data_IF_739272982157
#
_entry.id   IF_739272982157
#
_cell.length_a   1.000
_cell.length_b   1.000
_cell.length_c   1.000
_cell.angle_alpha   90.00
_cell.angle_beta   90.00
_cell.angle_gamma   90.00
#
_symmetry.space_group_name_H-M   'P 1'
#
loop_
_entity.id
_entity.type
_entity.pdbx_description
1 polymer ?
#
# COMPACT_ATOMS: atom_id res chain seq x y z
N UNK A 1 -10.93 24.55 48.76
CA UNK A 1 -9.99 24.42 48.90
C UNK A 1 -9.88 22.56 48.76
N UNK A 2 -10.22 22.16 47.31
CA UNK A 2 -10.07 21.12 46.67
C UNK A 2 -9.04 20.77 45.36
N UNK A 3 -8.10 20.33 46.08
CA UNK A 3 -7.12 19.68 44.99
C UNK A 3 -7.40 18.83 44.16
N UNK A 4 -6.80 19.04 43.02
CA UNK A 4 -6.83 18.32 41.61
C UNK A 4 -5.37 17.36 41.83
N UNK A 5 -5.93 15.85 41.88
CA UNK A 5 -4.98 15.00 41.29
C UNK A 5 -4.10 14.85 39.98
N UNK A 6 -2.77 15.73 40.24
CA UNK A 6 -1.60 15.71 39.29
C UNK A 6 -1.79 14.45 37.84
N UNK A 7 -1.48 14.86 36.74
CA UNK A 7 -1.25 14.25 35.57
C UNK A 7 0.15 13.28 35.79
N UNK A 8 -0.03 12.05 35.48
CA UNK A 8 1.17 11.60 35.31
C UNK A 8 1.50 11.16 34.21
N UNK A 9 3.09 11.78 33.80
CA UNK A 9 3.92 11.77 32.44
C UNK A 9 3.47 9.88 31.99
N UNK A 10 3.47 10.11 31.14
CA UNK A 10 3.87 8.90 30.17
C UNK A 10 4.62 8.51 29.67
N UNK A 11 5.31 7.58 30.08
CA UNK A 11 6.93 7.91 30.00
C UNK A 11 7.36 6.98 28.30
N UNK A 12 7.69 7.43 27.86
CA UNK A 12 8.25 6.85 26.15
C UNK A 12 9.18 5.65 26.53
N UNK A 13 8.61 4.11 25.94
CA UNK A 13 9.86 3.31 26.17
C UNK A 13 8.97 1.85 25.59
N UNK A 14 9.14 1.31 24.42
CA UNK A 14 9.13 -0.15 24.54
C UNK A 14 7.86 -0.61 24.41
N UNK A 15 7.65 -1.54 23.19
CA UNK A 15 6.51 -2.40 22.31
C UNK A 15 6.10 -2.34 21.05
N UNK A 16 7.44 -2.25 20.28
CA UNK A 16 6.75 -3.74 19.35
C UNK A 16 6.64 -4.84 19.26
N UNK A 17 5.12 -5.08 19.61
CA UNK A 17 4.73 -6.37 19.74
C UNK A 17 3.40 -6.67 18.93
N UNK A 18 3.83 -7.25 17.55
CA UNK A 18 2.57 -7.66 17.04
C UNK A 18 1.42 -8.63 17.58
N UNK A 19 -0.22 -7.92 17.30
CA UNK A 19 -1.01 -8.85 16.99
C UNK A 19 -1.37 -8.91 16.14
N UNK A 20 -1.06 -9.66 15.15
CA UNK A 20 -2.27 -11.01 14.29
C UNK A 20 -2.88 -11.85 15.06
N UNK A 21 -3.74 -11.38 15.59
CA UNK A 21 -5.29 -12.21 15.82
C UNK A 21 -6.13 -12.41 15.04
N UNK A 22 -5.77 -13.71 14.05
CA UNK A 22 -6.54 -14.51 13.20
C UNK A 22 -8.34 -14.38 13.85
N UNK A 23 -8.96 -13.95 13.03
CA UNK A 23 -10.35 -14.17 13.31
C UNK A 23 -11.20 -14.11 11.90
N UNK A 24 -10.55 -15.64 11.24
CA UNK A 24 -11.68 -15.85 9.76
C UNK A 24 -12.48 -16.80 10.35
N UNK A 25 -13.78 -16.38 10.30
CA UNK A 25 -14.82 -17.17 10.66
C UNK A 25 -15.16 -18.02 8.94
N UNK A 26 -14.46 -18.77 8.87
CA UNK A 26 -14.68 -20.50 8.09
C UNK A 26 -15.91 -20.73 8.00
N UNK A 27 -17.28 -20.56 6.96
CA UNK A 27 -18.02 -21.16 7.16
C UNK A 27 -17.73 -22.15 6.18
N UNK A 28 -17.51 -23.42 6.55
CA UNK A 28 -17.68 -24.94 6.16
C UNK A 28 -18.73 -24.87 5.84
N UNK A 29 -19.26 -25.14 4.33
CA UNK A 29 -20.22 -26.10 3.51
C UNK A 29 -19.95 -26.90 2.60
N UNK A 30 -19.59 -28.22 3.60
CA UNK A 30 -19.22 -29.50 2.75
C UNK A 30 -20.45 -30.11 1.91
N UNK A 31 -20.53 -30.40 0.83
CA UNK A 31 -21.36 -31.08 0.10
C UNK A 31 -20.53 -32.36 -1.00
N UNK A 32 -21.36 -33.35 -0.60
CA UNK A 32 -20.71 -34.57 -1.28
C UNK A 32 -20.12 -34.45 -3.02
N UNK A 33 -19.12 -35.43 -3.04
CA UNK A 33 -18.99 -35.57 -4.52
C UNK A 33 -19.19 -36.93 -4.49
N UNK A 34 -20.24 -36.99 -5.32
CA UNK A 34 -20.30 -38.29 -6.14
C UNK A 34 -20.18 -38.44 -7.85
N UNK A 35 -18.91 -39.41 -8.35
CA UNK A 35 -18.55 -40.29 -8.97
C UNK A 35 -18.80 -39.85 -11.17
N UNK A 36 -17.72 -39.41 -11.14
CA UNK A 36 -17.82 -40.54 -12.33
C UNK A 36 -17.97 -39.83 -14.06
N UNK A 37 -17.26 -39.99 -15.28
CA UNK A 37 -16.72 -39.38 -15.92
C UNK A 37 -17.19 -40.03 -17.29
N UNK A 38 -17.47 -38.92 -18.47
CA UNK A 38 -17.18 -39.05 -19.64
C UNK A 38 -17.66 -37.84 -20.87
N UNK A 39 -15.95 -37.67 -21.61
CA UNK A 39 -16.12 -36.07 -21.97
C UNK A 39 -17.10 -36.60 -23.80
N UNK A 40 -16.28 -35.75 -24.90
CA UNK A 40 -16.61 -34.30 -24.89
C UNK A 40 -17.56 -34.08 -25.46
N UNK A 41 -17.97 -32.07 -24.84
CA UNK A 41 -18.64 -31.31 -25.47
C UNK A 41 -17.70 -29.95 -25.34
N UNK A 42 -17.60 -29.43 -26.24
CA UNK A 42 -17.11 -27.87 -26.00
C UNK A 42 -18.25 -27.30 -26.18
N UNK A 43 -19.19 -26.99 -25.50
CA UNK A 43 -20.44 -26.48 -25.68
C UNK A 43 -19.53 -25.11 -24.46
N UNK A 44 -19.41 -23.96 -25.66
CA UNK A 44 -19.37 -22.39 -25.22
C UNK A 44 -20.71 -21.99 -24.53
N UNK A 45 -20.25 -22.46 -23.31
CA UNK A 45 -21.70 -21.67 -22.34
C UNK A 45 -21.87 -22.36 -21.14
N UNK A 46 -20.14 -22.34 -20.12
CA UNK A 46 -20.22 -22.13 -18.70
C UNK A 46 -19.81 -20.50 -18.67
N UNK A 47 -20.90 -20.21 -18.09
CA UNK A 47 -20.65 -18.69 -17.30
C UNK A 47 -20.26 -18.35 -16.35
N UNK A 48 -19.59 -19.44 -15.84
CA UNK A 48 -19.05 -19.09 -14.93
C UNK A 48 -17.51 -18.54 -14.30
N UNK A 49 -17.26 -17.60 -15.31
CA UNK A 49 -15.62 -16.89 -15.52
C UNK A 49 -15.64 -15.64 -16.34
N UNK A 50 -15.57 -14.74 -15.95
CA UNK A 50 -15.55 -13.24 -16.66
C UNK A 50 -13.98 -12.42 -16.54
N UNK A 51 -13.61 -12.18 -17.59
CA UNK A 51 -12.23 -11.24 -17.28
C UNK A 51 -12.93 -9.67 -17.19
N UNK A 52 -12.10 -9.42 -15.69
CA UNK A 52 -12.79 -8.11 -15.66
C UNK A 52 -11.22 -7.22 -14.94
N UNK A 53 -11.37 -5.80 -15.76
CA UNK A 53 -9.77 -4.77 -15.33
C UNK A 53 -10.21 -4.16 -14.21
N UNK A 54 -9.60 -3.95 -13.47
CA UNK A 54 -9.88 -3.41 -11.98
C UNK A 54 -9.58 -2.01 -12.37
N UNK A 55 -10.54 -1.01 -12.14
CA UNK A 55 -11.02 0.60 -12.27
C UNK A 55 -9.97 1.29 -11.09
N UNK A 56 -8.85 0.88 -10.37
CA UNK A 56 -7.74 1.60 -9.60
C UNK A 56 -6.55 1.38 -10.29
N UNK A 57 -6.37 0.40 -10.93
CA UNK A 57 -4.80 -0.38 -11.22
C UNK A 57 -4.60 -0.50 -12.59
N UNK A 58 -5.90 -0.76 -12.89
CA UNK A 58 -5.68 -1.33 -14.94
C UNK A 58 -5.45 -3.08 -14.58
N UNK A 59 -5.40 -3.49 -13.57
CA UNK A 59 -4.74 -5.12 -13.44
C UNK A 59 -6.30 -6.21 -14.39
N UNK A 60 -6.23 -6.70 -14.87
CA UNK A 60 -7.41 -7.58 -15.01
C UNK A 60 -7.35 -9.06 -14.27
N UNK A 61 -8.32 -9.47 -14.09
CA UNK A 61 -8.28 -10.80 -13.03
C UNK A 61 -9.72 -11.50 -13.71
N UNK A 62 -9.55 -12.98 -13.87
CA UNK A 62 -10.26 -13.89 -14.01
C UNK A 62 -11.85 -14.32 -12.67
N UNK A 63 -12.92 -13.75 -13.14
CA UNK A 63 -13.60 -14.03 -12.03
C UNK A 63 -14.87 -13.47 -12.04
N UNK A 64 -15.73 -14.75 -10.83
CA UNK A 64 -17.08 -15.34 -11.28
C UNK A 64 -18.40 -14.30 -11.27
N UNK A 65 -18.97 -13.90 -12.30
CA UNK A 65 -19.81 -12.66 -12.33
C UNK A 65 -20.71 -12.65 -10.66
N UNK A 66 -20.64 -13.32 -9.86
CA UNK A 66 -21.23 -13.38 -8.58
C UNK A 66 -20.11 -12.49 -7.68
N UNK A 67 -19.05 -12.95 -7.38
CA UNK A 67 -18.05 -12.21 -6.82
C UNK A 67 -17.54 -10.62 -7.51
N UNK A 68 -18.14 -10.26 -8.94
CA UNK A 68 -17.97 -9.16 -9.49
C UNK A 68 -19.12 -8.40 -8.64
N UNK A 69 -20.38 -8.65 -8.80
CA UNK A 69 -21.64 -7.97 -8.17
C UNK A 69 -20.99 -7.81 -7.07
N UNK A 70 -20.93 -8.59 -5.76
CA UNK A 70 -20.14 -8.14 -4.72
C UNK A 70 -19.15 -7.24 -4.16
N UNK A 71 -18.14 -6.98 -5.05
CA UNK A 71 -17.30 -6.50 -5.10
C UNK A 71 -17.50 -4.72 -5.31
N UNK A 72 -18.52 -4.71 -6.59
CA UNK A 72 -18.94 -3.47 -6.91
C UNK A 72 -20.37 -2.88 -5.77
N UNK A 73 -20.96 -4.13 -5.24
CA UNK A 73 -22.16 -3.48 -4.57
C UNK A 73 -20.61 -2.80 -2.78
N UNK A 74 -19.71 -3.29 -2.50
CA UNK A 74 -18.58 -2.95 -1.40
C UNK A 74 -18.19 -1.39 -1.74
N UNK A 75 -17.67 -1.21 -3.16
CA UNK A 75 -16.76 -0.61 -3.43
C UNK A 75 -17.38 1.20 -4.26
N UNK A 76 -18.92 1.48 -4.47
CA UNK A 76 -19.73 2.63 -4.90
C UNK A 76 -19.67 1.91 -6.33
N UNK A 77 -20.25 0.78 -6.69
CA UNK A 77 -20.60 0.24 -8.00
C UNK A 77 -19.05 -0.09 -9.02
N UNK A 78 -17.94 0.17 -8.47
CA UNK A 78 -16.57 -0.29 -9.05
C UNK A 78 -15.79 -1.07 -9.11
N UNK A 79 -15.65 -2.04 -9.78
CA UNK A 79 -14.53 -3.37 -10.00
C UNK A 79 -13.38 -2.76 -9.24
N UNK A 80 -13.15 -3.68 -8.45
CA UNK A 80 -11.31 -3.62 -7.19
C UNK A 80 -10.79 -4.59 -7.38
N UNK A 81 -9.79 -5.02 -7.79
CA UNK A 81 -8.63 -6.29 -7.92
C UNK A 81 -8.51 -6.82 -6.04
N UNK A 82 -8.34 -8.01 -6.10
CA UNK A 82 -8.38 -8.37 -4.44
C UNK A 82 -7.24 -7.51 -3.46
N UNK A 83 -6.41 -6.79 -4.41
CA UNK A 83 -5.05 -6.48 -4.02
C UNK A 83 -5.69 -4.39 -3.40
N UNK A 84 -6.16 -4.03 -4.68
CA UNK A 84 -7.02 -2.86 -4.25
C UNK A 84 -8.10 -2.36 -3.18
N UNK A 85 -8.50 -3.80 -2.96
CA UNK A 85 -9.78 -3.64 -2.02
C UNK A 85 -9.15 -4.01 -0.63
N UNK A 86 -7.94 -4.97 -0.64
CA UNK A 86 -7.10 -4.68 0.74
C UNK A 86 -6.67 -3.29 1.24
N UNK A 87 -6.45 -2.64 0.04
CA UNK A 87 -5.45 -1.58 0.00
C UNK A 87 -6.71 -0.30 0.33
N UNK A 88 -7.62 -0.11 0.30
CA UNK A 88 -9.11 0.73 0.46
C UNK A 88 -9.11 0.36 1.68
N UNK A 89 -9.26 -0.66 2.37
CA UNK A 89 -9.92 -1.24 3.77
C UNK A 89 -8.94 -0.70 4.67
N UNK A 90 -7.61 -0.96 4.43
CA UNK A 90 -6.94 -0.44 5.49
C UNK A 90 -6.93 0.86 5.27
N UNK A 91 -6.52 1.82 4.73
CA UNK A 91 -6.88 3.17 4.59
C UNK A 91 -8.13 3.38 5.51
N UNK A 92 -9.18 2.56 4.86
CA UNK A 92 -10.76 3.01 6.20
C UNK A 92 -10.14 3.19 7.62
N UNK A 93 -9.34 2.18 7.87
CA UNK A 93 -9.03 1.75 9.13
C UNK A 93 -8.16 3.23 9.60
N UNK A 94 -7.28 3.68 9.18
CA UNK A 94 -6.58 4.63 9.33
C UNK A 94 -6.73 5.76 9.66
N UNK A 95 -7.81 6.14 9.77
CA UNK A 95 -8.49 7.46 9.27
C UNK A 95 -9.78 7.68 10.26
N UNK A 96 -8.43 8.48 11.77
CA UNK A 96 -9.89 9.07 12.73
C UNK A 96 -9.91 10.30 12.24
N UNK A 97 -11.40 10.58 12.90
CA UNK A 97 -12.66 10.09 13.61
C UNK A 97 -13.09 9.13 12.64
N UNK A 98 -13.40 7.77 13.13
CA UNK A 98 -13.71 6.96 12.41
C UNK A 98 -15.21 6.85 11.43
N UNK A 99 -15.19 6.46 10.06
CA UNK A 99 -15.57 6.11 9.61
C UNK A 99 -14.92 7.13 8.03
N UNK A 100 -13.94 7.20 7.30
CA UNK A 100 -13.74 7.70 5.75
C UNK A 100 -15.06 6.44 5.29
N UNK A 101 -16.04 7.13 4.36
CA UNK A 101 -16.95 6.64 4.06
C UNK A 101 -16.18 5.85 2.98
N UNK A 102 -16.56 4.32 2.31
CA UNK A 102 -15.71 3.79 1.66
C UNK A 102 -15.26 4.53 0.12
N UNK A 103 -16.24 5.62 -0.53
CA UNK A 103 -16.09 6.27 -1.35
C UNK A 103 -14.99 7.32 -1.49
N UNK A 104 -14.52 7.82 -0.34
CA UNK A 104 -13.24 8.52 -0.18
C UNK A 104 -12.03 7.89 -0.11
N UNK A 105 -11.81 6.62 0.76
CA UNK A 105 -10.64 5.63 0.71
C UNK A 105 -10.53 5.09 -1.00
N UNK A 106 -11.99 5.47 -1.38
CA UNK A 106 -11.70 4.58 -3.00
C UNK A 106 -10.81 5.53 -3.89
N UNK A 107 -11.74 6.70 -3.54
CA UNK A 107 -11.06 7.89 -4.70
C UNK A 107 -9.45 8.13 -4.20
N UNK A 108 -9.35 8.32 -2.93
CA UNK A 108 -8.23 8.63 -2.67
C UNK A 108 -7.04 7.39 -3.49
N UNK A 109 -7.42 6.22 -2.98
CA UNK A 109 -6.50 5.18 -3.28
C UNK A 109 -6.18 5.10 -5.26
N UNK A 110 -7.47 5.38 -5.44
CA UNK A 110 -7.38 5.66 -7.03
C UNK A 110 -6.49 6.73 -7.87
N UNK A 111 -6.68 7.55 -7.09
CA UNK A 111 -5.55 9.36 -7.61
C UNK A 111 -4.17 8.67 -7.17
N UNK A 112 -4.07 7.93 -6.05
CA UNK A 112 -2.72 7.42 -5.67
C UNK A 112 -2.31 6.18 -7.43
N UNK A 113 -3.46 5.47 -7.24
CA UNK A 113 -3.03 4.29 -8.43
C UNK A 113 -2.77 4.88 -10.36
N UNK A 114 -3.29 6.23 -10.36
CA UNK A 114 -3.50 6.85 -11.66
C UNK A 114 -2.31 7.26 -11.28
N UNK A 115 -1.98 8.37 -10.34
CA UNK A 115 -0.25 8.49 -10.34
C UNK A 115 0.58 8.08 -10.28
N UNK A 116 1.02 6.41 -10.42
CA UNK A 116 1.72 5.52 -9.84
C UNK A 116 1.82 5.17 -11.54
N UNK A 117 0.68 4.70 -11.64
CA UNK A 117 0.71 3.98 -13.11
C UNK A 117 1.17 5.11 -14.44
N UNK A 118 0.50 6.88 -14.54
CA UNK A 118 1.26 7.75 -15.13
C UNK A 118 2.89 7.93 -15.22
N UNK A 119 3.17 7.69 -13.78
CA UNK A 119 4.67 8.02 -13.59
C UNK A 119 5.73 6.88 -13.49
N UNK A 120 5.40 5.92 -12.74
CA UNK A 120 6.37 4.95 -12.25
C UNK A 120 5.99 3.58 -13.07
N UNK A 121 5.01 3.47 -13.51
CA UNK A 121 4.65 1.70 -14.34
C UNK A 121 4.70 2.73 -15.52
N UNK A 122 4.61 3.67 -16.35
CA UNK A 122 4.64 4.29 -17.63
C UNK A 122 6.25 4.31 -17.56
N UNK A 123 6.72 5.24 -16.91
CA UNK A 123 7.86 5.42 -16.96
C UNK A 123 9.40 5.17 -15.70
N UNK A 124 9.50 3.58 -15.68
CA UNK A 124 9.66 3.57 -14.60
C UNK A 124 11.74 4.19 -14.37
N UNK A 125 12.49 3.99 -15.57
CA UNK A 125 13.70 4.67 -15.50
C UNK A 125 13.43 6.22 -14.84
N UNK A 126 12.40 7.07 -15.99
CA UNK A 126 12.45 8.23 -15.43
C UNK A 126 12.15 8.99 -13.60
N UNK A 127 11.41 7.80 -13.41
CA UNK A 127 10.66 7.87 -12.03
C UNK A 127 12.01 7.85 -11.32
N UNK A 128 12.85 6.78 -11.43
CA UNK A 128 14.13 6.45 -10.71
C UNK A 128 14.97 7.73 -10.56
N UNK A 129 15.63 8.02 -11.86
CA UNK A 129 15.75 9.34 -12.20
C UNK A 129 15.63 10.69 -11.37
N UNK A 130 14.25 10.75 -11.32
CA UNK A 130 13.74 11.74 -10.91
C UNK A 130 13.78 11.26 -8.95
N UNK A 131 13.50 10.51 -8.66
CA UNK A 131 13.77 10.07 -7.12
C UNK A 131 15.23 10.26 -6.56
N UNK A 132 16.15 9.60 -7.25
CA UNK A 132 17.75 10.03 -7.46
C UNK A 132 17.83 11.71 -7.22
N UNK A 133 17.33 12.49 -7.90
CA UNK A 133 17.28 13.60 -8.10
C UNK A 133 16.55 14.29 -6.86
N UNK A 134 15.17 14.03 -6.14
CA UNK A 134 15.12 14.44 -5.11
C UNK A 134 15.54 13.94 -3.74
N UNK A 135 16.22 13.18 -3.65
CA UNK A 135 17.36 12.77 -2.26
C UNK A 135 18.39 13.72 -2.70
N UNK A 136 19.26 13.65 -4.21
CA UNK A 136 19.91 14.39 -3.94
C UNK A 136 19.70 15.92 -3.67
N UNK A 137 18.59 16.64 -3.58
CA UNK A 137 17.84 17.61 -3.04
C UNK A 137 18.06 18.13 -1.79
N UNK A 138 17.09 16.60 -1.27
CA UNK A 138 16.91 16.66 0.05
C UNK A 138 18.30 16.65 0.82
N UNK A 139 19.38 15.97 0.27
CA UNK A 139 20.65 15.67 1.16
C UNK A 139 21.07 17.44 0.93
N UNK A 140 21.42 17.82 0.12
CA UNK A 140 22.05 19.60 -0.08
C UNK A 140 20.85 20.17 0.98
N UNK A 141 19.70 20.24 0.74
CA UNK A 141 18.91 20.98 1.40
C UNK A 141 19.40 20.65 3.48
N UNK A 142 19.46 19.61 3.51
CA UNK A 142 20.05 19.62 5.03
C UNK A 142 21.00 19.62 5.42
N UNK A 143 21.99 19.97 4.44
CA UNK A 143 23.19 20.09 4.90
C UNK A 143 23.49 21.62 5.40
N UNK A 144 22.70 22.87 3.88
CA UNK A 144 22.33 24.09 4.77
C UNK A 144 21.55 24.35 5.00
N UNK A 145 20.74 23.91 5.76
CA UNK A 145 19.88 24.05 7.07
C UNK A 145 21.19 23.92 8.05
N UNK A 146 21.70 22.98 8.50
CA UNK A 146 22.75 22.89 9.49
C UNK A 146 24.22 23.81 9.44
N UNK A 147 24.65 24.35 8.16
CA UNK A 147 25.25 25.63 8.07
C UNK A 147 24.72 26.78 8.51
N UNK A 148 23.45 26.96 8.90
CA UNK A 148 22.55 28.40 9.23
C UNK A 148 22.69 28.69 10.28
N UNK A 149 22.52 27.52 11.04
CA UNK A 149 22.78 27.58 12.77
C UNK A 149 24.03 27.47 13.33
N UNK A 150 24.83 27.48 12.73
CA UNK A 150 26.63 26.75 13.53
C UNK A 150 27.47 28.14 12.86
N UNK A 151 27.91 29.24 14.03
CA UNK A 151 28.67 30.27 14.07
C UNK A 151 30.00 29.50 13.74
N UNK A 152 30.63 30.28 12.33
CA UNK A 152 32.07 29.99 12.40
C UNK A 152 32.92 29.96 13.38
N UNK A 153 33.80 28.50 12.67
CA UNK A 153 34.82 27.93 12.50
C UNK A 153 35.26 26.96 11.86
N UNK A 154 35.99 27.12 10.93
CA UNK A 154 36.72 25.93 9.68
C UNK A 154 36.38 24.61 9.91
N UNK A 155 35.77 23.79 9.00
CA UNK A 155 35.38 22.45 9.35
C UNK A 155 36.04 22.22 7.52
N UNK A 156 37.20 21.95 7.13
CA UNK A 156 37.88 21.95 5.99
C UNK A 156 37.24 20.38 5.54
N UNK A 157 36.65 20.70 4.17
CA UNK A 157 36.18 18.74 3.72
C UNK A 157 37.54 18.45 3.94
N UNK A 158 37.23 16.97 4.80
CA UNK A 158 38.07 15.63 4.63
C UNK A 158 37.86 15.30 3.79
N UNK A 159 38.08 15.22 2.53
CA UNK A 159 38.05 13.83 1.74
C UNK A 159 38.17 12.38 2.55
N UNK A 160 37.06 11.53 2.29
CA UNK A 160 37.76 10.61 2.44
C UNK A 160 38.40 9.38 1.86
N UNK A 161 39.72 9.31 2.11
CA UNK A 161 40.87 8.69 0.95
C UNK A 161 39.84 7.03 1.12
N UNK A 162 39.69 6.35 -0.24
CA UNK A 162 38.92 4.96 -0.76
C UNK A 162 40.25 4.28 0.05
N UNK A 163 39.43 3.62 1.19
CA UNK A 163 40.26 2.02 0.91
C UNK A 163 40.59 0.98 -0.45
N UNK A 164 41.59 1.36 -1.02
CA UNK A 164 41.79 0.36 -2.02
C UNK A 164 43.23 -0.59 -1.77
N UNK A 165 43.41 -1.59 -1.42
CA UNK A 165 44.66 -2.27 -1.34
C UNK A 165 45.83 -1.51 -2.43
N UNK A 166 46.97 -1.33 -1.78
CA UNK A 166 47.95 -1.38 -2.80
C UNK A 166 48.80 -2.09 -2.57
N UNK A 167 48.96 -2.93 -4.12
CA UNK A 167 49.73 -4.47 -4.22
C UNK A 167 51.09 -3.25 -4.11
N UNK A 168 52.08 -4.65 -4.15
CA UNK A 168 54.13 -4.08 -4.06
C UNK A 168 54.10 -5.41 -4.48
#
# INVERSE_FOLDING_TARGET
MHNLPNLKKINEGQGLRRIVAANFQETDNKHPLNSDPSGPTIDTNNTNEAIVECECCGMSEDCTPKYISRIREAFCGKWVCGLCAEAVREQQKKALPAVLAVDEALESHMSLCRKFNRTVKLNPKLSLAGAMRDIARKSFEHRNSSHSKGNSCGARVSTTISCGPVIN
#
